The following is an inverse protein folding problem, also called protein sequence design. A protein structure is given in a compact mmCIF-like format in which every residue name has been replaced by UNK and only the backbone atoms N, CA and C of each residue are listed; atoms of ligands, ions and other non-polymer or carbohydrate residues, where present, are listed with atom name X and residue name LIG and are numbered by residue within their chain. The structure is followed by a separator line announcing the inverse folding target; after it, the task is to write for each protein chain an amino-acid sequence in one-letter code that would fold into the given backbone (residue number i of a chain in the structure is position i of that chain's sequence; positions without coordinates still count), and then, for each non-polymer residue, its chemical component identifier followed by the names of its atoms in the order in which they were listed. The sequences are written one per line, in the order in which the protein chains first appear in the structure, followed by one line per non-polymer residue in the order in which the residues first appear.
data_IF_841391149722
#
_entry.id   IF_841391149722
#
_cell.length_a   1.000
_cell.length_b   1.000
_cell.length_c   1.000
_cell.angle_alpha   90.00
_cell.angle_beta   90.00
_cell.angle_gamma   90.00
#
_symmetry.space_group_name_H-M   'P 1'
#
loop_
_entity.id
_entity.type
_entity.pdbx_description
1 polymer ?
#
# COMPACT_ATOMS: atom_id res chain seq x y z
N UNK A 1 -39.23 18.06 40.44
CA UNK A 1 -39.44 19.30 39.23
C UNK A 1 -38.44 19.59 38.42
N UNK A 2 -39.07 19.97 36.78
CA UNK A 2 -38.23 20.53 35.86
C UNK A 2 -37.76 22.08 36.07
N UNK A 3 -36.40 22.23 35.80
CA UNK A 3 -35.95 23.54 35.66
C UNK A 3 -36.85 24.47 34.91
N UNK A 4 -36.76 25.85 35.13
CA UNK A 4 -37.44 26.75 34.72
C UNK A 4 -36.23 28.11 33.84
N UNK A 5 -35.72 28.71 32.56
CA UNK A 5 -34.67 29.58 32.76
C UNK A 5 -34.41 30.80 34.25
N UNK A 6 -35.74 30.91 34.37
CA UNK A 6 -36.05 31.82 35.25
C UNK A 6 -35.41 31.40 37.06
N UNK A 7 -35.63 30.10 36.92
CA UNK A 7 -34.99 29.54 38.18
C UNK A 7 -33.53 29.14 38.06
N UNK A 8 -33.18 29.21 36.74
CA UNK A 8 -31.79 28.88 36.34
C UNK A 8 -30.56 30.38 36.28
N UNK A 9 -31.55 31.47 35.89
CA UNK A 9 -30.71 32.73 36.28
C UNK A 9 -30.81 33.36 37.39
N UNK A 10 -31.89 33.01 38.37
CA UNK A 10 -32.06 33.51 40.00
C UNK A 10 -31.20 32.69 40.53
N UNK A 11 -29.92 31.38 40.30
CA UNK A 11 -28.98 30.54 40.87
C UNK A 11 -27.88 31.18 41.15
N UNK A 12 -27.67 31.61 42.37
CA UNK A 12 -26.59 31.83 42.80
C UNK A 12 -25.49 31.32 43.35
N UNK A 13 -24.27 31.66 43.06
CA UNK A 13 -22.79 31.21 43.44
C UNK A 13 -22.89 30.86 44.87
N UNK A 14 -22.57 29.37 45.41
CA UNK A 14 -22.39 29.34 47.09
C UNK A 14 -21.19 29.15 47.20
N UNK A 15 -20.73 28.94 48.41
CA UNK A 15 -19.11 28.49 48.91
C UNK A 15 -19.29 27.22 48.32
N UNK A 16 -19.86 26.43 48.22
CA UNK A 16 -19.88 24.63 47.74
C UNK A 16 -20.78 24.31 46.28
N UNK A 17 -20.20 23.26 45.41
CA UNK A 17 -21.03 23.47 44.48
C UNK A 17 -21.96 22.22 44.69
N UNK A 18 -23.01 23.20 43.96
CA UNK A 18 -24.44 22.16 43.78
C UNK A 18 -25.56 22.08 42.78
N UNK A 19 -26.29 21.39 42.97
CA UNK A 19 -27.18 20.84 41.86
C UNK A 19 -28.49 21.17 41.82
N UNK A 20 -28.38 21.54 40.45
CA UNK A 20 -29.98 22.06 40.27
C UNK A 20 -30.78 20.93 39.33
N UNK A 21 -31.47 19.58 39.69
CA UNK A 21 -32.10 18.87 38.94
C UNK A 21 -33.10 19.35 37.71
N UNK A 22 -33.02 18.88 36.79
CA UNK A 22 -34.27 19.35 35.53
C UNK A 22 -34.83 17.62 35.29
N UNK A 23 -34.53 16.95 35.44
CA UNK A 23 -34.97 15.39 35.33
C UNK A 23 -34.08 14.23 34.49
N UNK A 24 -34.80 13.35 34.27
CA UNK A 24 -33.91 12.47 33.40
C UNK A 24 -32.48 11.98 33.70
N UNK A 25 -32.55 12.37 34.89
CA UNK A 25 -30.41 12.36 35.33
C UNK A 25 -30.04 13.53 34.62
N UNK A 26 -30.81 14.44 34.08
CA UNK A 26 -30.22 15.58 33.51
C UNK A 26 -29.77 17.00 34.96
N UNK A 27 -28.58 17.64 35.17
CA UNK A 27 -28.81 18.45 35.90
C UNK A 27 -28.00 19.66 35.38
N UNK A 28 -28.14 20.99 36.29
CA UNK A 28 -27.20 21.93 36.45
C UNK A 28 -26.24 22.00 37.06
N UNK A 29 -24.56 21.97 37.15
CA UNK A 29 -24.13 22.46 38.29
C UNK A 29 -23.24 23.30 38.88
N UNK A 30 -24.00 24.18 39.42
CA UNK A 30 -23.26 25.46 39.64
C UNK A 30 -22.05 25.67 40.62
N UNK A 31 -21.11 26.33 40.20
CA UNK A 31 -19.84 26.12 41.12
C UNK A 31 -19.49 27.49 42.14
N UNK A 32 -19.10 27.66 42.85
CA UNK A 32 -18.42 28.72 43.47
C UNK A 32 -18.11 30.35 42.75
N UNK A 33 -17.27 29.43 42.06
CA UNK A 33 -16.50 30.66 40.68
C UNK A 33 -17.67 31.08 39.65
N UNK A 34 -19.15 30.41 40.00
CA UNK A 34 -20.37 31.39 39.14
C UNK A 34 -20.15 30.46 37.87
N UNK A 35 -19.45 29.32 37.45
CA UNK A 35 -19.74 28.25 36.19
C UNK A 35 -21.01 27.63 36.18
N UNK A 36 -21.45 27.45 35.40
CA UNK A 36 -23.25 26.46 35.12
C UNK A 36 -22.63 25.59 34.49
N UNK A 37 -22.26 24.09 34.78
CA UNK A 37 -22.75 23.07 33.72
C UNK A 37 -23.81 22.37 33.85
N UNK A 38 -24.16 22.25 32.53
CA UNK A 38 -25.31 20.96 31.89
C UNK A 38 -24.69 19.62 32.15
N UNK A 39 -25.10 18.72 32.97
CA UNK A 39 -24.37 17.50 33.19
C UNK A 39 -25.69 16.28 33.47
N UNK A 40 -25.24 15.25 32.47
CA UNK A 40 -26.02 13.82 32.53
C UNK A 40 -25.30 13.35 33.27
N UNK A 41 -26.23 12.38 35.02
CA UNK A 41 -25.74 10.92 34.99
C UNK A 41 -26.72 10.22 34.36
N UNK A 42 -25.84 8.88 34.15
CA UNK A 42 -26.04 7.93 33.99
C UNK A 42 -25.50 6.76 33.97
N UNK A 43 -26.24 5.36 34.01
CA UNK A 43 -25.46 3.90 34.08
C UNK A 43 -25.37 3.52 32.39
N UNK A 44 -23.84 2.57 32.77
CA UNK A 44 -23.96 1.92 31.68
C UNK A 44 -23.38 0.83 31.85
N UNK A 45 -23.49 -0.54 31.59
CA UNK A 45 -22.75 -2.20 32.57
C UNK A 45 -22.04 -1.62 33.88
N UNK A 46 -23.63 -1.23 34.29
CA UNK A 46 -23.43 -1.16 35.79
C UNK A 46 -22.56 -0.17 36.35
N UNK A 47 -21.85 0.49 35.53
CA UNK A 47 -21.02 1.72 36.22
C UNK A 47 -21.43 2.82 35.55
N UNK A 48 -21.79 4.02 37.45
CA UNK A 48 -22.75 5.22 37.37
C UNK A 48 -21.42 6.29 36.61
N UNK A 49 -21.88 6.83 35.32
CA UNK A 49 -20.84 7.65 34.63
C UNK A 49 -21.37 9.39 34.60
N UNK A 50 -21.31 10.27 34.05
CA UNK A 50 -21.27 11.68 34.12
C UNK A 50 -21.19 12.38 32.55
N UNK A 51 -22.16 12.52 32.00
CA UNK A 51 -22.07 13.70 30.50
C UNK A 51 -21.76 14.84 30.85
N UNK A 52 -21.25 15.61 30.11
CA UNK A 52 -21.37 16.95 29.93
C UNK A 52 -21.36 17.46 28.40
N UNK A 53 -23.00 18.21 28.46
CA UNK A 53 -24.33 18.75 27.48
C UNK A 53 -23.79 20.11 27.29
N UNK A 54 -23.17 20.86 28.10
CA UNK A 54 -22.43 22.40 27.71
C UNK A 54 -22.12 23.00 29.02
N UNK A 55 -21.77 23.88 28.85
CA UNK A 55 -21.83 25.45 30.06
C UNK A 55 -23.07 26.32 29.32
N UNK A 56 -23.87 27.18 30.91
CA UNK A 56 -24.65 28.23 30.56
C UNK A 56 -24.11 29.16 30.74
N UNK A 57 -24.05 30.61 29.81
CA UNK A 57 -25.60 30.42 28.88
C UNK A 57 -25.45 30.02 27.25
N UNK A 58 -24.10 29.64 27.17
CA UNK A 58 -23.95 29.42 25.26
C UNK A 58 -24.73 28.31 25.62
N UNK A 59 -25.28 27.30 25.71
CA UNK A 59 -26.01 26.25 25.95
C UNK A 59 -27.43 26.73 26.79
N UNK A 60 -28.60 26.74 25.88
CA UNK A 60 -29.70 26.69 26.53
C UNK A 60 -30.31 25.47 27.41
N UNK A 61 -31.53 26.13 28.17
CA UNK A 61 -32.09 24.95 28.65
C UNK A 61 -32.85 23.83 27.44
N UNK A 62 -33.48 24.17 26.80
CA UNK A 62 -34.02 23.87 25.71
C UNK A 62 -32.29 22.84 24.74
N UNK A 63 -31.78 23.35 24.56
CA UNK A 63 -30.75 22.82 23.78
C UNK A 63 -30.07 21.68 24.55
N UNK A 64 -29.92 21.86 25.64
CA UNK A 64 -29.42 20.80 27.26
C UNK A 64 -30.27 19.53 26.86
N UNK A 65 -31.79 19.76 26.82
CA UNK A 65 -33.26 18.67 26.83
C UNK A 65 -32.54 17.63 25.35
N UNK A 66 -32.33 18.70 24.69
CA UNK A 66 -32.10 17.81 23.33
C UNK A 66 -30.89 17.26 23.14
N UNK A 67 -30.06 17.67 23.85
CA UNK A 67 -28.42 16.29 23.68
C UNK A 67 -28.62 15.56 25.21
N UNK A 68 -29.55 15.66 26.02
CA UNK A 68 -29.79 14.85 26.76
C UNK A 68 -30.68 13.79 26.25
N UNK A 69 -32.10 13.89 25.55
CA UNK A 69 -32.75 12.79 24.56
C UNK A 69 -31.58 11.94 23.83
N UNK A 70 -30.90 12.72 23.34
CA UNK A 70 -29.83 12.04 21.82
C UNK A 70 -29.41 11.26 22.67
N UNK A 71 -28.71 11.67 24.01
CA UNK A 71 -27.68 11.24 24.90
C UNK A 71 -28.44 9.70 25.17
N UNK A 72 -29.25 9.96 25.80
CA UNK A 72 -30.04 8.36 26.42
C UNK A 72 -30.74 7.71 25.09
N UNK A 73 -30.90 7.82 23.74
CA UNK A 73 -30.97 7.37 22.94
C UNK A 73 -29.78 6.03 22.60
N UNK A 74 -28.89 6.86 22.48
CA UNK A 74 -27.49 6.10 22.75
C UNK A 74 -27.03 5.30 23.63
N UNK A 75 -27.29 5.69 25.00
CA UNK A 75 -27.56 4.83 26.24
C UNK A 75 -28.44 3.76 26.02
N UNK A 76 -29.83 3.69 25.64
CA UNK A 76 -30.33 2.62 25.39
C UNK A 76 -29.86 1.80 24.26
N UNK A 77 -29.43 1.82 23.39
CA UNK A 77 -28.81 0.97 22.06
C UNK A 77 -27.26 0.42 22.75
N UNK A 78 -27.22 0.50 23.97
CA UNK A 78 -25.89 0.33 24.61
C UNK A 78 -24.58 0.92 24.18
N UNK A 79 -24.68 2.07 23.80
CA UNK A 79 -23.56 2.74 23.74
C UNK A 79 -23.23 3.97 24.13
N UNK A 80 -22.01 4.12 24.91
CA UNK A 80 -20.97 4.69 26.10
C UNK A 80 -21.17 6.25 25.46
N UNK A 81 -21.82 7.50 25.31
CA UNK A 81 -21.68 8.55 25.13
C UNK A 81 -20.10 9.36 25.06
N UNK A 82 -19.82 9.14 26.48
CA UNK A 82 -18.66 9.74 26.91
C UNK A 82 -17.67 9.28 25.75
N UNK A 83 -17.71 7.65 25.25
CA UNK A 83 -16.64 7.00 24.05
C UNK A 83 -17.04 7.79 22.58
N UNK A 84 -18.24 8.00 22.69
CA UNK A 84 -18.28 8.71 21.31
C UNK A 84 -17.85 9.50 20.90
N UNK A 85 -18.02 10.90 21.82
CA UNK A 85 -17.67 11.89 22.32
C UNK A 85 -16.37 12.19 22.41
N UNK A 86 -15.51 11.23 22.68
CA UNK A 86 -13.89 10.79 22.61
C UNK A 86 -13.12 10.71 21.24
N UNK A 87 -14.43 9.66 20.69
CA UNK A 87 -13.69 9.48 19.11
C UNK A 87 -14.17 10.54 18.07
N UNK A 88 -15.45 11.56 18.27
CA UNK A 88 -15.78 12.81 17.72
C UNK A 88 -14.90 13.93 17.86
N UNK A 89 -14.21 14.22 18.88
CA UNK A 89 -13.89 15.70 19.58
C UNK A 89 -12.07 15.55 18.81
N UNK A 90 -11.46 14.25 18.28
CA UNK A 90 -10.08 14.06 17.95
C UNK A 90 -10.10 14.46 16.53
N UNK A 91 -10.37 16.18 15.80
CA UNK A 91 -9.46 16.95 15.49
C UNK A 91 -8.00 16.25 15.01
N UNK A 92 -7.70 15.18 14.38
CA UNK A 92 -6.78 15.00 14.27
C UNK A 92 -5.56 16.41 13.89
N UNK A 93 -4.58 16.31 14.40
CA UNK A 93 -3.22 17.48 13.69
C UNK A 93 -2.88 16.51 12.22
N UNK A 94 -3.71 16.86 11.53
CA UNK A 94 -3.33 16.43 10.09
C UNK A 94 -1.69 16.31 9.95
N UNK A 95 -0.89 16.33 10.73
CA UNK A 95 0.69 16.16 10.94
C UNK A 95 0.51 14.67 11.87
N UNK A 96 -0.28 14.09 12.46
CA UNK A 96 -0.23 12.96 13.03
C UNK A 96 -0.96 11.88 12.53
N UNK A 97 -1.61 12.14 11.22
CA UNK A 97 -2.64 11.16 11.02
C UNK A 97 -1.41 9.76 10.39
N UNK A 98 -2.09 8.57 9.76
CA UNK A 98 -1.00 7.40 9.75
C UNK A 98 -0.96 7.82 8.00
N UNK A 99 -1.41 9.11 6.86
CA UNK A 99 -1.40 8.97 5.54
C UNK A 99 0.13 9.90 5.65
N UNK A 100 -0.07 11.22 6.37
CA UNK A 100 1.18 12.27 6.19
C UNK A 100 2.14 11.29 7.09
N UNK A 101 2.22 10.44 8.02
CA UNK A 101 3.17 9.63 8.64
C UNK A 101 4.13 8.99 7.28
N UNK A 102 3.13 8.19 6.62
CA UNK A 102 3.52 6.91 5.48
C UNK A 102 3.70 7.69 4.51
N UNK A 103 3.56 9.33 3.83
CA UNK A 103 4.34 10.18 3.07
C UNK A 103 5.61 10.58 3.70
N UNK A 104 6.00 11.03 4.93
CA UNK A 104 7.43 10.98 5.47
C UNK A 104 7.97 10.34 5.22
N UNK A 105 7.66 8.72 5.74
CA UNK A 105 8.07 7.45 5.85
C UNK A 105 8.46 7.45 3.98
N UNK A 106 7.74 7.04 3.57
CA UNK A 106 8.09 7.31 1.97
C UNK A 106 8.93 8.47 1.13
N UNK A 107 9.13 9.70 1.72
CA UNK A 107 9.88 10.67 1.11
C UNK A 107 11.24 10.35 1.81
N UNK A 108 11.48 9.64 3.17
CA UNK A 108 12.99 9.30 3.87
C UNK A 108 13.60 8.36 3.08
N UNK A 109 12.98 7.68 2.06
CA UNK A 109 13.54 6.29 1.54
C UNK A 109 14.27 7.07 -0.10
N UNK A 110 15.72 7.40 -0.19
CA UNK A 110 16.26 7.73 -0.97
C UNK A 110 16.94 6.54 -2.12
N UNK A 111 16.67 5.64 -1.42
CA UNK A 111 17.62 4.55 -2.47
C UNK A 111 16.70 3.35 -3.50
N UNK A 112 15.49 3.98 -3.31
CA UNK A 112 14.26 3.24 -3.94
C UNK A 112 14.07 3.90 -5.84
N UNK A 113 14.50 2.87 -6.67
CA UNK A 113 14.33 3.68 -7.92
C UNK A 113 12.58 3.82 -8.10
N UNK A 114 12.67 5.32 -8.49
CA UNK A 114 11.17 5.74 -8.74
C UNK A 114 9.94 5.02 -9.04
N UNK A 115 10.44 4.16 -10.31
CA UNK A 115 9.20 2.96 -10.24
C UNK A 115 8.78 2.47 -9.11
N UNK A 116 9.88 1.82 -8.30
CA UNK A 116 9.09 0.98 -7.08
C UNK A 116 8.68 1.73 -6.12
N UNK A 117 9.62 3.58 -5.79
CA UNK A 117 8.88 4.21 -5.16
C UNK A 117 7.38 4.29 -5.45
N UNK A 118 6.73 4.77 -6.46
CA UNK A 118 5.64 4.86 -6.79
C UNK A 118 4.67 3.92 -6.97
N UNK A 119 5.16 2.61 -7.40
CA UNK A 119 4.23 1.27 -6.70
C UNK A 119 4.04 1.25 -5.15
N UNK A 120 5.15 1.49 -4.54
CA UNK A 120 5.06 1.63 -3.01
C UNK A 120 3.82 2.81 -2.52
N UNK A 121 3.98 3.70 -2.48
CA UNK A 121 2.57 4.71 -2.51
C UNK A 121 1.38 4.51 -3.02
N UNK A 122 1.33 4.30 -3.99
CA UNK A 122 0.02 3.96 -4.89
C UNK A 122 -0.44 2.64 -4.57
N UNK A 123 0.02 1.43 -3.90
CA UNK A 123 -0.69 0.67 -2.62
C UNK A 123 -1.10 0.81 -1.39
N UNK A 124 -0.36 2.36 -0.64
CA UNK A 124 -0.90 2.62 0.78
C UNK A 124 -1.62 3.43 0.32
N UNK A 125 -2.03 4.06 -1.29
CA UNK A 125 -3.09 5.46 -1.32
C UNK A 125 -4.63 4.23 -2.29
N UNK A 126 -4.26 3.18 -2.56
CA UNK A 126 -5.49 2.52 -2.78
C UNK A 126 -6.30 1.43 -1.90
N UNK A 127 -5.16 0.96 -0.87
CA UNK A 127 -5.56 -0.01 0.30
C UNK A 127 -5.49 -0.30 1.55
N UNK A 128 -4.68 1.46 2.03
CA UNK A 128 -4.67 1.64 3.45
C UNK A 128 -5.38 2.94 3.67
N UNK A 129 -4.81 4.16 3.00
CA UNK A 129 -5.45 5.40 3.09
C UNK A 129 -7.10 5.32 3.29
N UNK A 130 -7.65 4.57 2.46
CA UNK A 130 -9.19 4.49 2.38
C UNK A 130 -9.72 4.28 4.39
N UNK A 131 -9.11 3.33 4.48
CA UNK A 131 -9.11 2.54 5.95
C UNK A 131 -8.85 3.49 7.09
N UNK A 132 -7.57 3.44 7.22
CA UNK A 132 -6.74 4.41 8.43
C UNK A 132 -6.09 5.21 7.72
N UNK A 133 -5.93 5.83 6.73
CA UNK A 133 -5.19 7.44 6.54
C UNK A 133 -5.75 8.44 7.11
N UNK A 134 -6.63 8.43 7.49
CA UNK A 134 -7.06 9.57 8.62
C UNK A 134 -7.30 9.89 9.50
N UNK A 135 -6.65 8.80 10.39
CA UNK A 135 -6.49 8.37 12.10
C UNK A 135 -5.38 8.79 12.50
N UNK A 136 -5.60 9.16 13.38
CA UNK A 136 -4.21 9.42 14.27
C UNK A 136 -3.14 8.80 14.51
N UNK A 137 -2.11 8.39 14.64
CA UNK A 137 -1.37 7.11 14.32
C UNK A 137 -1.12 7.06 15.74
N UNK A 138 -1.02 7.73 16.78
CA UNK A 138 -1.25 7.64 18.44
C UNK A 138 -2.27 6.61 18.86
N UNK A 139 -3.00 6.35 18.31
CA UNK A 139 -4.39 6.24 18.96
C UNK A 139 -4.59 4.41 18.23
N UNK A 140 -3.72 4.12 17.07
CA UNK A 140 -3.96 2.82 16.00
C UNK A 140 -3.37 1.92 17.01
N UNK A 141 -4.14 0.72 17.08
CA UNK A 141 -3.59 -0.93 17.69
C UNK A 141 -3.85 -1.79 16.37
N UNK A 142 -2.98 -3.05 17.18
CA UNK A 142 -3.22 -3.78 16.12
C UNK A 142 -4.48 -4.28 15.16
N UNK A 143 -5.31 -4.20 15.75
CA UNK A 143 -7.19 -4.58 15.09
C UNK A 143 -7.06 -3.42 13.96
N UNK A 144 -6.79 -2.08 14.44
CA UNK A 144 -6.72 -1.66 13.62
C UNK A 144 -6.15 -1.46 12.34
N UNK A 145 -4.93 -1.47 12.64
CA UNK A 145 -4.31 -1.85 11.52
C UNK A 145 -4.37 -2.92 10.58
N UNK A 146 -4.97 -4.06 11.20
CA UNK A 146 -5.31 -5.09 10.62
C UNK A 146 -6.67 -4.99 9.36
N UNK A 147 -7.52 -4.08 9.53
CA UNK A 147 -8.61 -3.22 8.86
C UNK A 147 -8.27 -3.58 7.03
N UNK A 148 -7.45 -3.06 6.88
CA UNK A 148 -6.80 -3.09 5.30
C UNK A 148 -6.26 -3.83 4.73
N UNK A 149 -5.61 -4.65 5.97
CA UNK A 149 -4.56 -5.97 5.34
C UNK A 149 -6.06 -7.23 4.87
N UNK A 150 -7.26 -7.31 6.08
CA UNK A 150 -8.29 -7.93 5.55
C UNK A 150 -9.01 -7.94 4.90
N UNK A 151 -9.40 -6.62 4.15
CA UNK A 151 -10.24 -5.91 3.35
C UNK A 151 -9.02 -6.46 2.10
N UNK A 152 -7.73 -6.95 2.06
CA UNK A 152 -7.18 -7.12 0.63
C UNK A 152 -7.61 -8.99 0.88
N UNK A 153 -7.63 -9.39 1.28
CA UNK A 153 -7.11 -10.70 1.97
C UNK A 153 -8.79 -11.42 1.58
N UNK A 154 -9.86 -10.92 1.92
CA UNK A 154 -11.22 -11.01 1.09
C UNK A 154 -11.05 -10.98 -0.20
N UNK A 155 -10.20 -10.38 -0.81
CA UNK A 155 -10.52 -10.20 -2.20
C UNK A 155 -9.54 -11.60 -2.84
N UNK A 156 -8.61 -12.83 -2.12
CA UNK A 156 -8.21 -13.50 -1.74
C UNK A 156 -6.68 -12.95 -2.98
N UNK A 157 -6.39 -11.48 -2.55
CA UNK A 157 -5.04 -11.34 -2.91
C UNK A 157 -3.95 -10.96 -2.22
N UNK A 158 -3.56 -12.67 -1.67
CA UNK A 158 -2.31 -12.48 -0.48
C UNK A 158 -1.36 -11.85 -0.67
N UNK A 159 -0.88 -11.85 -2.00
CA UNK A 159 0.72 -11.17 -1.82
C UNK A 159 0.28 -9.90 -1.45
N UNK A 160 -0.29 -8.64 -1.88
CA UNK A 160 -0.84 -7.78 -2.00
C UNK A 160 -0.78 -7.70 -0.13
N UNK A 161 -1.97 -8.24 0.36
CA UNK A 161 -2.06 -8.14 1.52
C UNK A 161 -0.82 -8.28 2.81
N UNK A 162 0.12 -9.31 2.44
CA UNK A 162 1.70 -9.66 3.14
C UNK A 162 2.59 -8.03 2.93
N UNK A 163 2.58 -8.04 1.36
CA UNK A 163 3.06 -6.45 1.45
C UNK A 163 2.72 -5.27 2.08
N UNK A 164 1.12 -5.34 2.34
CA UNK A 164 0.29 -4.01 3.37
C UNK A 164 0.87 -4.13 4.33
N UNK A 165 0.90 -5.54 4.91
CA UNK A 165 1.14 -5.94 5.91
C UNK A 165 3.00 -4.88 6.45
N UNK A 166 3.57 -5.82 6.02
CA UNK A 166 5.17 -5.16 5.69
C UNK A 166 4.98 -3.18 5.57
N UNK A 167 4.34 -2.83 4.69
CA UNK A 167 4.58 -1.68 4.70
C UNK A 167 3.58 -0.50 5.54
N UNK A 168 2.53 -1.07 6.48
CA UNK A 168 1.95 -0.66 7.56
C UNK A 168 3.09 -0.58 8.76
N UNK A 169 3.52 -1.70 8.79
CA UNK A 169 4.40 -2.21 10.09
C UNK A 169 6.13 -1.37 9.75
N UNK A 170 6.63 -1.25 8.51
CA UNK A 170 7.64 0.08 8.24
C UNK A 170 7.13 1.13 8.88
N UNK A 171 6.05 2.29 8.31
CA UNK A 171 5.36 3.40 8.57
C UNK A 171 5.21 3.44 10.41
N UNK A 172 4.55 2.80 10.91
CA UNK A 172 4.54 2.53 12.20
C UNK A 172 6.06 2.35 12.82
N UNK A 173 7.20 1.59 12.13
CA UNK A 173 8.26 1.50 12.92
C UNK A 173 8.92 3.03 12.60
N UNK A 174 8.95 3.52 11.42
CA UNK A 174 9.46 5.20 11.29
C UNK A 174 8.77 6.31 12.17
N UNK A 175 7.47 5.96 12.80
CA UNK A 175 7.02 6.60 13.61
C UNK A 175 7.46 6.17 15.23
N UNK A 176 7.90 5.18 15.58
CA UNK A 176 9.11 5.01 16.90
C UNK A 176 10.26 5.49 16.62
N UNK A 177 10.53 5.61 15.44
CA UNK A 177 12.48 6.20 15.44
C UNK A 177 11.88 7.71 15.46
N UNK A 178 10.73 8.08 15.19
CA UNK A 178 10.49 9.79 14.85
C UNK A 178 9.85 10.22 16.72
N UNK A 179 10.00 9.43 17.25
CA UNK A 179 9.56 9.80 18.40
C UNK A 179 8.11 9.98 18.99
N UNK A 180 7.28 9.52 18.16
CA UNK A 180 5.60 9.55 18.13
C UNK A 180 5.27 9.15 18.38
N UNK A 181 5.38 7.43 18.21
CA UNK A 181 4.67 7.07 18.67
C UNK A 181 5.59 6.06 19.90
N UNK A 182 5.54 5.38 21.16
CA UNK A 182 6.33 4.17 21.85
C UNK A 182 6.68 2.84 21.27
N UNK A 183 5.82 2.33 21.24
CA UNK A 183 5.75 1.33 20.50
C UNK A 183 5.34 0.75 19.29
N UNK A 184 5.31 -0.05 18.51
CA UNK A 184 4.99 -0.39 17.37
C UNK A 184 3.79 -1.63 17.51
N UNK A 185 2.62 -1.26 17.53
CA UNK A 185 1.26 -2.22 17.11
C UNK A 185 1.62 -3.22 16.09
N UNK A 186 2.07 -2.57 15.03
CA UNK A 186 2.23 -3.82 13.97
C UNK A 186 2.95 -5.08 14.05
N UNK A 187 3.48 -5.22 15.19
CA UNK A 187 4.76 -6.33 15.09
C UNK A 187 3.56 -7.42 15.55
N UNK A 188 2.41 -7.29 16.27
CA UNK A 188 1.16 -7.99 16.67
C UNK A 188 0.41 -8.57 15.46
N UNK A 189 0.75 -7.90 14.44
CA UNK A 189 0.40 -8.31 13.21
C UNK A 189 0.99 -10.10 12.25
N UNK A 190 2.16 -9.94 12.82
CA UNK A 190 2.81 -11.46 12.51
C UNK A 190 1.85 -12.73 12.63
N UNK A 191 0.92 -13.06 11.72
CA UNK A 191 0.72 -14.13 11.50
C UNK A 191 -0.86 -14.31 11.96
N UNK A 192 -1.34 -12.94 11.65
CA UNK A 192 -2.65 -12.54 11.77
C UNK A 192 -3.26 -13.24 10.62
N UNK A 193 -2.17 -13.29 9.85
CA UNK A 193 -2.98 -13.65 7.89
C UNK A 193 -2.72 -15.06 7.79
N UNK A 194 -3.75 -15.22 6.86
CA UNK A 194 -3.63 -16.55 6.19
C UNK A 194 -2.42 -16.72 5.12
N UNK A 195 -1.45 -17.93 5.82
CA UNK A 195 -0.67 -18.29 5.50
C UNK A 195 -0.92 -19.17 3.94
N UNK A 196 -1.03 -18.49 2.85
CA UNK A 196 -1.22 -19.42 1.66
C UNK A 196 0.43 -20.12 1.33
N UNK A 197 -0.15 -21.34 1.04
CA UNK A 197 1.29 -22.02 0.35
C UNK A 197 1.49 -21.59 -0.64
N UNK A 198 2.74 -20.99 -1.15
CA UNK A 198 3.25 -20.42 -1.90
C UNK A 198 3.06 -21.57 -3.50
N UNK A 199 2.39 -21.10 -4.42
CA UNK A 199 2.82 -21.99 -5.48
C UNK A 199 3.85 -21.29 -6.31
N UNK A 200 5.03 -21.78 -6.20
CA UNK A 200 5.77 -21.44 -7.24
C UNK A 200 5.68 -21.99 -8.49
N UNK A 201 6.46 -21.49 -9.25
CA UNK A 201 5.87 -21.87 -10.77
C UNK A 201 7.47 -23.12 -10.62
N UNK A 202 6.71 -24.63 -11.91
CA UNK A 202 7.50 -25.19 -11.50
C UNK A 202 8.97 -25.07 -12.32
N UNK A 203 10.05 -25.41 -12.17
CA UNK A 203 11.08 -25.25 -12.91
C UNK A 203 10.76 -26.48 -13.93
N UNK A 204 11.00 -26.44 -15.24
CA UNK A 204 11.66 -27.24 -16.12
C UNK A 204 12.11 -28.41 -15.95
N UNK A 205 11.82 -29.47 -15.84
CA UNK A 205 12.73 -30.61 -16.20
C UNK A 205 13.87 -30.80 -17.26
N UNK A 206 15.10 -31.31 -17.11
CA UNK A 206 15.91 -31.38 -18.00
C UNK A 206 15.41 -32.63 -19.24
N UNK A 207 15.47 -33.47 -18.39
CA UNK A 207 14.54 -34.46 -19.36
C UNK A 207 13.58 -34.48 -20.25
N UNK A 208 12.69 -32.95 -20.16
CA UNK A 208 11.81 -32.23 -21.18
C UNK A 208 12.94 -31.04 -22.07
N UNK A 209 13.88 -30.64 -21.70
CA UNK A 209 14.23 -29.88 -22.53
C UNK A 209 14.21 -30.19 -24.19
N UNK A 210 14.58 -31.34 -24.88
CA UNK A 210 14.69 -31.97 -26.11
C UNK A 210 12.85 -31.32 -26.33
N UNK A 211 12.00 -31.88 -25.86
CA UNK A 211 10.46 -31.12 -25.96
C UNK A 211 10.39 -30.07 -26.33
N UNK A 212 10.91 -29.26 -25.03
CA UNK A 212 11.00 -27.19 -24.98
C UNK A 212 11.61 -26.82 -26.45
N UNK A 213 12.75 -27.19 -27.22
CA UNK A 213 13.76 -27.24 -28.30
C UNK A 213 12.94 -27.64 -29.40
N UNK A 214 12.18 -28.71 -29.64
CA UNK A 214 11.00 -28.75 -30.53
C UNK A 214 10.07 -28.34 -30.55
N UNK A 215 9.66 -27.87 -29.51
CA UNK A 215 7.93 -27.00 -29.16
C UNK A 215 8.57 -25.27 -30.08
N UNK A 216 9.99 -24.70 -29.53
CA UNK A 216 10.53 -23.43 -29.73
C UNK A 216 10.83 -23.56 -31.39
N UNK A 217 11.06 -24.56 -31.67
CA UNK A 217 11.77 -24.95 -33.58
C UNK A 217 10.44 -25.06 -34.22
N UNK A 218 8.68 -25.59 -33.61
CA UNK A 218 7.99 -25.60 -34.35
C UNK A 218 7.06 -24.57 -34.20
N UNK A 219 7.53 -22.98 -33.66
CA UNK A 219 6.61 -21.79 -33.57
C UNK A 219 6.50 -21.34 -34.96
N UNK A 220 5.27 -21.32 -35.14
CA UNK A 220 4.94 -20.54 -36.39
C UNK A 220 4.59 -19.08 -36.40
N UNK A 221 5.33 -18.44 -35.38
CA UNK A 221 4.96 -16.89 -35.11
C UNK A 221 6.25 -16.32 -35.31
N UNK A 222 6.47 -14.71 -35.24
CA UNK A 222 7.61 -14.39 -35.59
C UNK A 222 9.27 -15.01 -35.70
N UNK A 223 10.18 -15.00 -36.45
CA UNK A 223 11.18 -15.42 -36.18
C UNK A 223 11.93 -14.36 -35.19
N UNK A 224 11.89 -13.66 -35.48
CA UNK A 224 12.60 -12.49 -34.35
C UNK A 224 12.44 -13.20 -32.86
N UNK A 225 11.11 -13.74 -32.24
CA UNK A 225 10.85 -14.30 -31.39
C UNK A 225 11.08 -15.57 -30.66
N UNK A 226 11.67 -16.34 -32.16
CA UNK A 226 12.00 -17.93 -31.93
C UNK A 226 13.34 -17.80 -31.64
N UNK A 227 14.51 -17.16 -32.30
CA UNK A 227 15.74 -16.48 -32.28
C UNK A 227 15.91 -15.56 -30.52
N UNK A 228 15.03 -15.06 -30.43
CA UNK A 228 15.25 -14.42 -29.04
C UNK A 228 14.87 -15.26 -27.59
N UNK A 229 14.01 -16.18 -28.11
CA UNK A 229 13.90 -17.49 -26.96
C UNK A 229 15.11 -18.26 -27.07
N UNK A 230 15.45 -19.07 -28.42
CA UNK A 230 16.76 -19.65 -28.47
C UNK A 230 18.35 -18.72 -27.90
N UNK A 231 18.17 -17.29 -28.29
CA UNK A 231 19.27 -16.93 -27.43
C UNK A 231 19.29 -16.93 -26.23
N UNK A 232 18.06 -16.13 -25.63
CA UNK A 232 18.22 -16.38 -24.45
C UNK A 232 18.29 -17.59 -23.17
N UNK A 233 18.20 -18.42 -23.97
CA UNK A 233 18.57 -20.14 -23.52
C UNK A 233 20.02 -20.66 -23.58
N UNK A 234 20.66 -19.73 -24.52
CA UNK A 234 22.12 -19.98 -24.11
C UNK A 234 22.62 -19.00 -23.78
N UNK A 235 22.44 -17.54 -23.14
CA UNK A 235 23.01 -16.67 -22.40
C UNK A 235 22.41 -16.57 -20.92
N UNK A 236 21.15 -16.85 -20.80
CA UNK A 236 20.73 -16.73 -19.95
C UNK A 236 20.21 -15.49 -18.83
N UNK A 237 19.97 -13.94 -20.10
CA UNK A 237 19.95 -12.81 -19.36
C UNK A 237 18.69 -12.92 -19.03
N UNK A 238 18.60 -11.54 -18.61
CA UNK A 238 17.35 -10.72 -18.14
C UNK A 238 16.67 -10.06 -19.16
N UNK A 239 15.17 -10.58 -19.58
CA UNK A 239 14.38 -10.31 -20.01
C UNK A 239 14.77 -8.86 -21.03
N UNK A 240 14.83 -7.86 -19.63
CA UNK A 240 14.71 -6.36 -20.50
C UNK A 240 16.13 -6.02 -20.87
N UNK A 241 17.50 -7.45 -20.30
CA UNK A 241 18.87 -6.73 -21.01
C UNK A 241 18.64 -7.35 -22.33
N UNK A 242 17.81 -8.42 -22.55
CA UNK A 242 17.75 -8.93 -24.37
C UNK A 242 16.61 -8.15 -25.33
N UNK A 243 15.79 -8.01 -24.41
CA UNK A 243 14.49 -6.53 -25.59
C UNK A 243 15.42 -5.62 -25.59
N UNK A 244 15.87 -4.86 -24.80
CA UNK A 244 17.19 -3.70 -24.94
C UNK A 244 18.30 -3.60 -25.66
N UNK A 245 18.56 -4.95 -26.10
CA UNK A 245 20.13 -5.18 -26.92
C UNK A 245 20.16 -4.51 -28.27
N UNK A 246 21.51 -3.91 -27.98
CA UNK A 246 22.06 -3.29 -29.57
C UNK A 246 22.92 -3.74 -29.99
N UNK A 247 22.82 -3.83 -31.61
CA UNK A 247 24.35 -4.48 -32.02
C UNK A 247 25.88 -3.87 -31.67
N UNK A 248 25.74 -2.51 -31.12
CA UNK A 248 26.71 -2.13 -30.60
C UNK A 248 27.23 -2.28 -29.81
N UNK A 249 26.66 -3.25 -28.69
CA UNK A 249 26.83 -3.98 -27.67
C UNK A 249 27.35 -5.56 -27.77
N UNK A 250 27.50 -6.28 -29.23
CA UNK A 250 27.89 -7.41 -29.99
C UNK A 250 29.71 -7.37 -30.09
N UNK A 251 30.27 -7.33 -30.22
CA UNK A 251 31.86 -8.10 -30.68
C UNK A 251 31.51 -9.39 -30.69
N UNK A 252 30.77 -9.96 -32.64
CA UNK A 252 30.74 -10.98 -33.32
C UNK A 252 32.28 -11.81 -33.45
N UNK A 253 33.51 -10.96 -33.64
CA UNK A 253 34.81 -11.63 -34.17
C UNK A 253 35.40 -12.07 -32.71
N UNK A 254 35.30 -11.04 -31.61
CA UNK A 254 35.56 -12.25 -29.81
C UNK A 254 34.20 -12.45 -29.51
N UNK A 255 33.21 -13.03 -29.89
CA UNK A 255 32.30 -13.68 -29.68
C UNK A 255 31.89 -13.41 -27.70
N UNK A 256 31.96 -11.81 -27.77
CA UNK A 256 31.34 -11.37 -26.87
C UNK A 256 30.58 -10.76 -26.53
N UNK A 257 29.38 -10.38 -25.99
CA UNK A 257 28.18 -9.49 -25.64
C UNK A 257 28.76 -9.07 -24.41
N UNK A 258 29.00 -7.45 -24.62
CA UNK A 258 28.82 -6.53 -23.59
C UNK A 258 28.06 -5.51 -22.92
N UNK A 259 26.60 -6.46 -22.01
CA UNK A 259 25.75 -5.44 -21.90
C UNK A 259 26.20 -4.02 -20.58
N UNK A 260 25.82 -3.01 -21.36
CA UNK A 260 26.57 -1.99 -20.20
C UNK A 260 25.68 -1.83 -19.19
N UNK A 261 26.19 -1.00 -18.01
CA UNK A 261 25.34 -0.44 -16.79
C UNK A 261 23.72 -0.05 -17.39
N UNK A 262 23.94 1.20 -18.45
CA UNK A 262 22.47 1.92 -18.75
C UNK A 262 22.38 2.03 -19.87
N UNK A 263 21.75 2.33 -20.82
CA UNK A 263 21.37 2.30 -21.92
C UNK A 263 20.73 3.98 -22.83
N UNK A 264 21.25 4.42 -23.53
CA UNK A 264 20.43 5.80 -23.59
C UNK A 264 18.87 4.89 -24.34
N UNK A 265 17.90 6.37 -23.45
CA UNK A 265 16.32 6.09 -23.83
C UNK A 265 16.06 6.12 -25.09
N UNK A 266 15.58 5.09 -25.15
CA UNK A 266 14.51 5.20 -26.58
C UNK A 266 13.28 5.94 -26.29
N UNK A 267 12.89 6.85 -27.02
CA UNK A 267 11.77 7.92 -27.77
C UNK A 267 10.35 7.01 -27.48
N UNK A 268 9.78 7.45 -26.06
CA UNK A 268 8.59 6.57 -26.08
C UNK A 268 8.69 5.47 -25.34
N UNK A 269 9.53 4.62 -25.62
CA UNK A 269 9.47 3.50 -24.88
C UNK A 269 10.19 3.52 -23.27
N UNK A 270 9.42 3.11 -22.71
CA UNK A 270 9.13 2.87 -21.46
C UNK A 270 10.49 1.86 -20.95
N UNK A 271 10.92 2.25 -19.44
CA UNK A 271 12.69 1.14 -19.24
C UNK A 271 13.33 1.03 -20.41
N UNK A 272 13.53 1.45 -21.91
CA UNK A 272 14.68 1.36 -22.48
C UNK A 272 15.99 1.86 -22.24
N UNK A 273 15.98 2.48 -21.30
CA UNK A 273 17.55 3.08 -20.61
C UNK A 273 18.13 1.88 -19.54
N UNK A 274 17.42 1.21 -19.60
CA UNK A 274 17.63 -0.47 -18.52
C UNK A 274 18.87 -1.13 -19.44
N UNK A 275 20.31 -1.11 -18.20
CA UNK A 275 21.50 -2.07 -18.95
C UNK A 275 21.54 -3.10 -17.69
N UNK A 276 22.64 -3.71 -17.97
CA UNK A 276 22.79 -4.73 -16.47
C UNK A 276 21.81 -4.30 -15.21
N UNK A 277 21.52 -5.50 -14.40
CA UNK A 277 20.27 -5.44 -13.30
C UNK A 277 21.91 -5.19 -12.47
N UNK A 278 23.21 -4.99 -12.09
CA UNK A 278 24.08 -4.89 -10.95
C UNK A 278 24.38 -2.96 -11.15
N UNK A 279 24.20 -2.69 -12.44
CA UNK A 279 24.53 -0.96 -12.31
C UNK A 279 26.33 -0.92 -13.24
N UNK A 280 26.64 -1.70 -13.63
CA UNK A 280 27.75 -2.54 -13.91
C UNK A 280 28.33 -3.31 -15.17
N UNK A 281 28.49 -2.37 -16.21
CA UNK A 281 28.95 -3.50 -17.18
C UNK A 281 29.37 -5.60 -17.36
N UNK A 282 28.51 -5.76 -17.69
CA UNK A 282 28.01 -7.12 -17.79
C UNK A 282 28.81 -8.04 -18.91
N UNK A 283 30.35 -8.54 -18.92
CA UNK A 283 30.36 -9.46 -20.27
C UNK A 283 29.60 -11.21 -20.27
N UNK A 284 29.49 -11.09 -21.43
CA UNK A 284 28.17 -12.73 -21.57
C UNK A 284 29.34 -13.58 -22.57
N UNK A 285 30.33 -14.25 -22.56
CA UNK A 285 30.57 -14.83 -23.60
C UNK A 285 29.62 -15.56 -24.72
N UNK A 286 29.41 -15.44 -25.46
CA UNK A 286 29.13 -16.30 -26.85
C UNK A 286 29.75 -17.38 -27.30
N UNK A 287 28.44 -18.47 -27.00
CA UNK A 287 28.60 -19.95 -27.84
C UNK A 287 28.33 -20.05 -29.29
N UNK A 288 28.82 -20.62 -30.00
CA UNK A 288 29.16 -20.97 -31.67
C UNK A 288 27.65 -20.53 -31.72
N UNK A 289 26.24 -21.52 -30.92
CA UNK A 289 25.05 -21.37 -31.11
C UNK A 289 24.94 -19.97 -31.04
N UNK A 290 24.99 -19.46 -30.16
CA UNK A 290 24.49 -17.73 -30.09
C UNK A 290 25.25 -16.99 -31.26
N UNK A 291 26.20 -17.27 -31.43
CA UNK A 291 27.10 -16.27 -32.75
C UNK A 291 26.40 -16.85 -34.13
N UNK A 292 25.89 -17.94 -34.14
CA UNK A 292 25.16 -18.30 -35.75
C UNK A 292 23.69 -17.71 -35.43
N UNK A 293 23.00 -17.32 -33.77
CA UNK A 293 21.82 -16.70 -33.91
C UNK A 293 21.64 -15.41 -34.47
N UNK A 294 22.95 -15.03 -33.92
CA UNK A 294 23.33 -13.75 -34.08
C UNK A 294 23.28 -12.80 -35.34
N UNK A 295 24.44 -13.54 -35.88
CA UNK A 295 24.63 -13.54 -37.63
C UNK A 295 23.40 -13.80 -38.19
N UNK A 296 22.48 -14.97 -38.58
CA UNK A 296 20.80 -14.73 -38.65
C UNK A 296 20.40 -13.43 -38.74
N UNK A 297 20.22 -13.04 -37.51
CA UNK A 297 19.55 -11.60 -36.83
C UNK A 297 19.99 -10.59 -37.67
N UNK A 298 21.61 -10.36 -37.92
CA UNK A 298 21.64 -9.08 -38.43
C UNK A 298 21.51 -9.22 -39.87
N UNK A 299 21.26 -10.29 -40.48
CA UNK A 299 21.27 -10.54 -41.62
C UNK A 299 19.49 -9.72 -42.16
N UNK A 300 18.79 -10.11 -41.21
CA UNK A 300 17.31 -9.46 -41.50
C UNK A 300 16.66 -7.97 -40.97
N UNK A 301 17.59 -7.69 -40.41
CA UNK A 301 17.69 -6.08 -39.30
C UNK A 301 18.63 -5.65 -39.12
N UNK A 302 19.90 -5.52 -39.98
CA UNK A 302 20.70 -5.02 -40.35
C UNK A 302 21.87 -4.83 -38.94
N UNK A 303 23.01 -4.15 -38.83
CA UNK A 303 24.01 -4.19 -38.03
C UNK A 303 23.67 -2.68 -37.26
N UNK A 304 22.79 -1.93 -37.67
CA UNK A 304 22.51 -0.53 -36.18
C UNK A 304 21.16 -0.73 -35.61
N UNK A 305 21.30 -0.34 -34.84
CA UNK A 305 20.08 -0.27 -33.42
C UNK A 305 19.78 -1.83 -32.61
N UNK A 306 18.56 -1.60 -32.75
CA UNK A 306 18.14 -2.82 -31.71
C UNK A 306 18.12 -3.73 -32.34
N UNK A 307 18.61 -5.45 -31.58
CA UNK A 307 18.73 -6.48 -32.21
C UNK A 307 17.28 -6.74 -32.26
N UNK A 308 16.23 -7.05 -31.44
CA UNK A 308 15.11 -7.34 -31.44
C UNK A 308 14.32 -6.24 -31.31
N UNK A 309 14.07 -6.45 -32.64
CA UNK A 309 12.91 -5.06 -33.24
C UNK A 309 11.15 -5.47 -33.05
N UNK A 310 10.27 -4.96 -32.70
CA UNK A 310 8.69 -5.32 -32.81
C UNK A 310 8.10 -5.47 -34.43
N UNK A 311 7.30 -6.38 -34.21
CA UNK A 311 6.30 -6.67 -35.56
C UNK A 311 6.12 -5.36 -36.47
N UNK A 312 5.67 -4.36 -35.73
CA UNK A 312 4.83 -3.15 -35.74
C UNK A 312 5.56 -2.44 -36.30
N UNK A 313 6.85 -1.85 -35.50
CA UNK A 313 7.47 -0.26 -35.21
C UNK A 313 8.78 -1.53 -35.10
N UNK A 314 9.82 -1.08 -35.95
CA UNK A 314 11.08 -1.47 -36.02
C UNK A 314 12.05 -0.64 -35.26
N UNK A 315 11.78 0.54 -34.57
CA UNK A 315 12.38 1.45 -33.94
C UNK A 315 11.97 1.13 -32.43
N UNK A 316 10.78 0.28 -31.78
CA UNK A 316 10.42 -0.28 -31.02
C UNK A 316 11.15 -1.57 -30.63
N UNK A 317 11.61 -2.22 -29.29
CA UNK A 317 11.84 -3.57 -28.75
C UNK A 317 10.55 -4.70 -28.69
N UNK A 318 10.62 -5.89 -28.97
CA UNK A 318 9.87 -7.02 -28.90
C UNK A 318 9.02 -6.41 -27.56
N UNK A 319 8.17 -6.83 -27.06
CA UNK A 319 7.18 -6.89 -25.84
C UNK A 319 7.20 -7.10 -24.84
N UNK A 320 7.11 -7.16 -23.70
CA UNK A 320 7.70 -7.76 -22.25
C UNK A 320 6.66 -9.09 -22.36
N UNK A 321 5.85 -9.21 -22.86
CA UNK A 321 4.91 -10.13 -22.97
C UNK A 321 5.13 -11.36 -23.89
N UNK A 322 5.50 -11.02 -25.17
CA UNK A 322 6.38 -11.62 -26.10
C UNK A 322 7.31 -12.70 -25.52
N UNK A 323 8.17 -12.31 -24.57
CA UNK A 323 9.35 -13.11 -23.84
C UNK A 323 8.32 -14.12 -22.60
N UNK A 324 7.79 -13.38 -21.83
CA UNK A 324 6.70 -13.81 -20.91
C UNK A 324 5.79 -15.20 -21.43
N UNK A 325 4.57 -14.98 -22.16
CA UNK A 325 4.31 -15.96 -22.91
C UNK A 325 4.83 -17.14 -23.82
N UNK A 326 6.07 -17.01 -24.41
CA UNK A 326 6.65 -17.87 -24.91
C UNK A 326 7.32 -19.21 -23.95
N UNK A 327 7.81 -18.71 -22.48
CA UNK A 327 7.93 -19.34 -21.57
C UNK A 327 6.80 -19.89 -21.08
N UNK A 328 5.49 -19.66 -21.22
CA UNK A 328 4.52 -20.95 -20.88
C UNK A 328 4.05 -21.55 -21.53
N UNK A 329 4.50 -22.87 -21.51
CA UNK A 329 4.34 -24.13 -21.71
C UNK A 329 2.87 -24.07 -21.27
N UNK A 330 2.06 -24.12 -21.92
CA UNK A 330 0.16 -24.29 -21.03
C UNK A 330 0.37 -26.10 -21.04
N UNK A 331 0.09 -26.37 -20.38
CA UNK A 331 0.10 -27.75 -19.89
C UNK A 331 -1.51 -27.48 -20.45
N UNK A 332 -1.75 -28.44 -21.62
CA UNK A 332 -2.73 -28.96 -22.51
C UNK A 332 -3.67 -27.82 -23.15
N UNK A 333 -3.32 -28.53 -24.98
CA UNK A 333 -4.05 -28.71 -25.14
C UNK A 333 -3.52 -29.84 -26.82
N UNK A 334 -4.54 -31.36 -26.35
CA UNK A 334 -4.43 -31.73 -27.26
C UNK A 334 -5.82 -31.17 -28.25
#
# INVERSE_FOLDING_TARGET
MALTDAKIRAAKPTDKAYKLTDGAGMFLLVHPNGSRYWRLRYRILGKEKTLALGVYPEVSLSEARTKRDEARKLISEGVDPCEQKRAKKVVPDLQLSFEHIARRWHASNKQWAQSHSDKVLKSLETHVFPFIGNRDITTLNTPDLLIPVRATEAKQIYEIASRLQQRISAVMRYAVQSGIIRYNPALDMAGALTTVKRQHRPALDLSRLPELLSRIGSYKGQPVTQLAVMLNLLVFIRSSELRYARWSEIDIDNAMWTIPAEREPLPGVKFSHRGSKMRTPHLVPLSKQAVAILTELQTWAGENGLIFTGAHDPRKPISENVMNASHTIKHGAV
#
